data_IF_352882876451
#
_entry.id   IF_352882876451
#
_cell.length_a   1.000
_cell.length_b   1.000
_cell.length_c   1.000
_cell.angle_alpha   90.00
_cell.angle_beta   90.00
_cell.angle_gamma   90.00
#
_symmetry.space_group_name_H-M   'P 1'
#
loop_
_entity.id
_entity.type
_entity.pdbx_description
1 polymer ?
#
# COMPACT_ATOMS: atom_id res chain seq x y z
N UNK A 1 34.14 -6.32 29.92
CA UNK A 1 34.40 -5.75 28.50
C UNK A 1 33.19 -5.88 27.80
N UNK A 2 32.66 -5.13 26.82
CA UNK A 2 31.71 -5.32 26.13
C UNK A 2 32.10 -5.78 24.71
N UNK A 3 31.65 -7.31 24.38
CA UNK A 3 32.29 -7.73 23.28
C UNK A 3 30.90 -6.99 21.81
N UNK A 4 31.92 -6.08 21.42
CA UNK A 4 31.27 -5.20 20.33
C UNK A 4 31.15 -6.38 18.81
N UNK A 5 29.96 -7.00 18.32
CA UNK A 5 30.16 -7.79 17.14
C UNK A 5 29.96 -6.94 15.69
N UNK A 6 30.80 -6.36 15.10
CA UNK A 6 30.48 -6.32 13.88
C UNK A 6 30.21 -6.99 12.65
N UNK A 7 29.11 -6.73 12.07
CA UNK A 7 28.22 -8.01 10.95
C UNK A 7 28.48 -6.99 9.65
N UNK A 8 29.02 -7.31 8.55
CA UNK A 8 28.78 -7.06 7.43
C UNK A 8 27.53 -6.86 7.20
N UNK A 9 26.71 -6.38 6.95
CA UNK A 9 25.49 -6.14 6.78
C UNK A 9 25.52 -6.72 4.90
N UNK A 10 24.92 -8.10 5.03
CA UNK A 10 24.38 -8.69 4.00
C UNK A 10 23.59 -7.76 3.42
N UNK A 11 24.33 -7.97 1.66
CA UNK A 11 24.12 -6.92 0.79
C UNK A 11 22.51 -7.16 0.35
N UNK A 12 21.87 -6.51 -0.21
CA UNK A 12 20.39 -6.64 -0.76
C UNK A 12 20.76 -7.14 -1.95
N UNK A 13 20.17 -8.58 -2.20
CA UNK A 13 20.42 -9.03 -3.73
C UNK A 13 19.71 -8.36 -4.51
N UNK A 14 18.88 -7.31 -4.32
CA UNK A 14 18.24 -6.40 -5.32
C UNK A 14 18.94 -5.32 -5.74
N UNK A 15 18.70 -5.13 -7.05
CA UNK A 15 19.58 -3.99 -7.26
C UNK A 15 19.52 -2.47 -6.70
N UNK A 16 20.27 -1.74 -6.40
CA UNK A 16 20.69 -0.32 -5.78
C UNK A 16 19.57 0.66 -7.01
N UNK A 17 19.37 0.00 -7.99
CA UNK A 17 18.55 1.22 -8.58
C UNK A 17 17.52 -0.02 -9.58
N UNK A 18 16.41 0.14 -9.65
CA UNK A 18 15.42 -0.62 -10.40
C UNK A 18 14.85 0.02 -11.65
N UNK A 19 14.62 -1.05 -12.85
CA UNK A 19 13.91 -0.12 -14.03
C UNK A 19 12.64 0.24 -13.47
N UNK A 20 12.42 1.52 -13.73
CA UNK A 20 11.10 2.24 -14.01
C UNK A 20 10.04 1.10 -14.63
N UNK A 21 8.57 1.11 -14.73
CA UNK A 21 7.57 0.49 -15.22
C UNK A 21 7.52 0.83 -16.30
N UNK A 22 7.04 0.03 -17.45
CA UNK A 22 6.60 0.57 -18.81
C UNK A 22 4.99 0.65 -19.19
N UNK A 23 4.98 1.64 -19.67
CA UNK A 23 3.81 2.25 -19.97
C UNK A 23 2.94 0.76 -20.96
N UNK A 24 3.72 -0.01 -21.17
CA UNK A 24 2.63 -1.19 -22.32
C UNK A 24 2.52 -2.33 -20.68
N UNK A 25 3.11 -2.51 -20.27
CA UNK A 25 2.92 -3.24 -18.99
C UNK A 25 1.91 -2.87 -18.13
N UNK A 26 1.68 -1.55 -17.91
CA UNK A 26 0.70 -0.92 -17.25
C UNK A 26 -0.30 -0.09 -17.89
N UNK A 27 -1.46 -0.61 -18.04
CA UNK A 27 -2.14 0.02 -19.24
C UNK A 27 -3.38 1.03 -18.57
N UNK A 28 -3.06 1.50 -17.76
CA UNK A 28 -3.17 2.60 -17.21
C UNK A 28 -2.34 3.94 -17.41
N UNK A 29 -2.86 5.44 -17.03
CA UNK A 29 -2.62 6.58 -17.13
C UNK A 29 -1.29 6.33 -15.35
N UNK A 30 -0.01 6.64 -15.48
CA UNK A 30 0.45 6.86 -14.11
C UNK A 30 1.52 7.93 -14.19
N UNK A 31 2.00 8.06 -12.87
CA UNK A 31 3.23 8.99 -12.62
C UNK A 31 3.89 8.09 -11.46
N UNK A 32 5.48 8.05 -12.31
CA UNK A 32 6.56 7.43 -11.64
C UNK A 32 7.34 8.42 -10.81
N UNK A 33 7.66 8.22 -9.74
CA UNK A 33 8.51 9.39 -9.33
C UNK A 33 9.59 8.54 -9.23
N UNK A 34 11.16 8.44 -9.19
CA UNK A 34 12.10 8.15 -8.73
C UNK A 34 12.77 8.30 -7.18
N UNK A 35 13.42 7.40 -6.37
CA UNK A 35 13.81 7.92 -5.27
C UNK A 35 14.47 9.14 -5.32
N UNK A 36 14.90 9.94 -3.86
CA UNK A 36 15.69 11.25 -4.29
C UNK A 36 16.95 11.15 -4.19
N UNK A 37 17.44 9.90 -3.90
CA UNK A 37 18.67 9.68 -3.10
C UNK A 37 19.09 8.38 -4.07
N UNK A 38 18.65 7.88 -5.08
CA UNK A 38 19.34 7.16 -5.84
C UNK A 38 19.29 5.57 -5.45
N UNK A 39 18.52 5.46 -4.30
CA UNK A 39 18.23 4.20 -3.77
C UNK A 39 16.97 3.64 -4.10
N UNK A 40 16.60 2.53 -4.99
CA UNK A 40 15.16 2.28 -4.74
C UNK A 40 15.15 1.12 -4.05
N UNK A 41 14.88 1.42 -2.55
CA UNK A 41 14.90 0.00 -1.78
C UNK A 41 13.33 -0.19 -1.39
N UNK A 42 12.23 0.77 -1.61
CA UNK A 42 11.32 0.87 -1.27
C UNK A 42 10.36 1.43 -2.73
N UNK A 43 9.07 0.00 -2.98
CA UNK A 43 7.88 1.10 -3.87
C UNK A 43 6.69 1.48 -2.72
N UNK A 44 6.07 2.74 -2.97
CA UNK A 44 5.09 3.17 -2.72
C UNK A 44 3.87 3.52 -3.36
N UNK A 45 3.00 2.41 -4.00
CA UNK A 45 1.73 2.80 -4.74
C UNK A 45 0.97 3.35 -4.70
N UNK A 46 0.57 4.69 -5.06
CA UNK A 46 -0.35 5.42 -4.45
C UNK A 46 -1.92 5.51 -5.32
N UNK A 47 -3.07 4.87 -4.75
CA UNK A 47 -4.17 4.90 -5.02
C UNK A 47 -5.49 6.36 -4.57
N UNK A 48 -5.49 6.79 -5.78
CA UNK A 48 -6.68 8.08 -5.68
C UNK A 48 -8.03 7.46 -5.25
N UNK A 49 -8.79 8.48 -4.65
CA UNK A 49 -10.18 8.38 -4.38
C UNK A 49 -11.63 8.66 -5.12
N UNK A 50 -12.70 8.09 -5.13
CA UNK A 50 -13.58 8.40 -6.30
C UNK A 50 -13.42 9.65 -6.63
N UNK A 51 -13.44 9.88 -8.24
CA UNK A 51 -13.67 10.87 -8.71
C UNK A 51 -12.39 11.64 -9.04
N UNK A 52 -11.32 11.54 -8.11
CA UNK A 52 -10.23 11.89 -9.19
C UNK A 52 -9.32 11.52 -10.01
N UNK A 53 -7.82 11.99 -10.37
CA UNK A 53 -7.43 11.33 -10.85
C UNK A 53 -5.82 10.98 -10.14
N UNK A 54 -4.71 10.23 -11.12
CA UNK A 54 -3.36 9.62 -10.27
C UNK A 54 -2.44 11.76 -10.23
N UNK A 55 -2.69 12.26 -11.12
CA UNK A 55 -1.60 13.52 -11.12
C UNK A 55 -1.44 13.96 -9.43
N UNK A 56 -2.73 14.68 -8.56
CA UNK A 56 -2.31 14.75 -7.64
C UNK A 56 -1.63 13.88 -6.29
N UNK A 57 -2.18 12.31 -6.45
CA UNK A 57 -1.21 11.51 -5.78
C UNK A 57 0.24 11.13 -6.27
N UNK A 58 0.38 11.77 -7.59
CA UNK A 58 1.85 11.67 -7.93
C UNK A 58 2.50 12.54 -7.02
N UNK A 59 1.90 13.97 -7.15
CA UNK A 59 2.35 15.21 -6.41
C UNK A 59 2.60 15.12 -4.89
N UNK A 60 1.29 13.95 -4.40
CA UNK A 60 1.67 13.97 -2.77
C UNK A 60 3.07 12.84 -2.55
N UNK A 61 3.20 11.90 -3.37
CA UNK A 61 4.25 10.21 -3.33
C UNK A 61 5.65 11.70 -3.51
N UNK A 62 5.48 12.72 -4.35
CA UNK A 62 6.98 13.87 -4.06
C UNK A 62 7.11 14.22 -2.89
N UNK A 63 5.68 14.90 -2.32
CA UNK A 63 5.61 15.47 -0.73
C UNK A 63 6.08 15.09 0.15
N UNK A 64 5.42 13.97 0.29
CA UNK A 64 6.42 12.66 1.25
C UNK A 64 7.65 12.32 1.65
N UNK A 65 8.35 12.41 0.60
CA UNK A 65 10.39 12.60 0.65
C UNK A 65 10.65 11.16 1.45
N UNK A 66 10.00 10.15 1.51
CA UNK A 66 10.02 9.15 1.89
C UNK A 66 11.60 8.37 1.40
N UNK A 67 12.37 8.20 3.16
CA UNK A 67 13.73 7.68 2.09
C UNK A 67 13.91 6.20 1.33
N UNK A 68 14.68 6.34 0.20
CA UNK A 68 14.91 4.90 -0.32
C UNK A 68 13.77 4.76 -0.80
N UNK A 69 12.49 5.28 -1.32
CA UNK A 69 11.15 5.17 -1.58
C UNK A 69 11.06 5.61 -3.12
N UNK A 70 10.60 5.09 -4.01
CA UNK A 70 10.09 5.01 -5.08
C UNK A 70 9.15 5.32 -5.42
N UNK A 71 8.00 6.36 -5.83
CA UNK A 71 6.34 6.49 -5.65
C UNK A 71 5.71 6.00 -7.10
N UNK A 72 4.75 5.35 -7.28
CA UNK A 72 3.79 4.77 -8.14
C UNK A 72 2.68 5.54 -8.04
N UNK A 73 1.95 6.33 -8.97
CA UNK A 73 0.34 7.00 -8.42
C UNK A 73 -0.02 6.62 -9.65
N UNK A 74 -1.48 5.65 -9.50
CA UNK A 74 -2.21 4.78 -10.51
C UNK A 74 -3.21 5.41 -10.69
N UNK A 75 -3.57 5.91 -12.10
CA UNK A 75 -5.06 6.16 -12.27
C UNK A 75 -6.30 4.98 -12.33
N UNK A 76 -7.60 5.16 -11.59
CA UNK A 76 -8.11 3.86 -11.73
C UNK A 76 -8.48 3.99 -13.44
N UNK A 77 -8.84 2.53 -13.51
CA UNK A 77 -9.13 2.17 -14.97
C UNK A 77 -10.58 2.58 -15.57
N UNK A 78 -11.56 3.38 -14.66
CA UNK A 78 -12.62 3.56 -15.13
C UNK A 78 -13.02 4.53 -14.88
N UNK A 79 -13.16 5.69 -16.10
CA UNK A 79 -13.89 6.99 -15.58
C UNK A 79 -15.75 7.14 -15.61
N UNK A 80 -15.76 8.11 -14.52
CA UNK A 80 -17.03 8.13 -14.43
C UNK A 80 -17.69 8.58 -15.57
N UNK A 81 -18.90 8.22 -16.21
CA UNK A 81 -19.73 8.41 -17.04
C UNK A 81 -20.52 10.18 -16.83
N UNK A 82 -20.56 10.62 -17.85
CA UNK A 82 -21.43 12.05 -18.08
C UNK A 82 -20.70 13.08 -17.03
N UNK A 83 -19.97 13.40 -16.55
CA UNK A 83 -18.62 13.89 -16.02
C UNK A 83 -18.20 15.03 -16.78
N UNK A 84 -18.32 16.00 -17.06
CA UNK A 84 -16.77 17.41 -17.88
C UNK A 84 -15.89 16.99 -17.53
N UNK A 85 -15.08 16.44 -16.54
CA UNK A 85 -14.01 16.54 -15.69
C UNK A 85 -13.53 15.47 -16.05
N UNK A 86 -12.25 14.95 -16.01
CA UNK A 86 -11.39 13.78 -15.83
C UNK A 86 -11.36 13.04 -14.58
N UNK A 87 -12.50 12.47 -13.88
CA UNK A 87 -12.56 11.78 -12.91
C UNK A 87 -13.08 10.05 -13.27
N UNK A 88 -12.07 9.72 -12.43
CA UNK A 88 -11.69 7.87 -12.41
C UNK A 88 -12.18 7.70 -11.17
N UNK A 89 -12.65 6.32 -11.11
CA UNK A 89 -13.38 5.14 -10.58
C UNK A 89 -12.49 3.91 -10.32
N UNK A 90 -12.39 3.59 -9.18
CA UNK A 90 -11.95 1.81 -9.14
C UNK A 90 -12.60 0.54 -9.50
N UNK A 91 -13.65 1.17 -8.87
CA UNK A 91 -15.29 0.32 -8.88
C UNK A 91 -16.52 0.95 -8.82
N UNK A 92 -17.23 0.41 -9.80
CA UNK A 92 -18.36 1.49 -10.19
C UNK A 92 -19.34 1.97 -9.07
N UNK A 93 -19.13 2.59 -8.90
CA UNK A 93 -19.66 3.53 -7.61
C UNK A 93 -21.31 4.44 -7.81
N UNK A 94 -21.85 4.42 -9.05
CA UNK A 94 -23.33 4.73 -9.32
C UNK A 94 -23.74 3.91 -10.09
N UNK A 95 -25.41 3.75 -9.87
CA UNK A 95 -25.80 2.95 -11.13
C UNK A 95 -26.83 3.71 -12.14
N UNK A 96 -27.06 3.59 -12.74
CA UNK A 96 -27.48 4.46 -14.45
C UNK A 96 -29.11 5.29 -13.65
N UNK A 97 -28.89 5.81 -12.66
CA UNK A 97 -29.80 6.33 -11.67
C UNK A 97 -29.13 7.63 -11.58
N UNK A 98 -27.89 7.09 -10.80
CA UNK A 98 -26.83 8.29 -10.23
C UNK A 98 -26.70 7.84 -8.79
N UNK A 99 -27.72 6.33 -8.26
CA UNK A 99 -27.74 6.09 -6.90
C UNK A 99 -26.08 5.58 -6.22
N UNK A 100 -26.28 5.61 -5.05
CA UNK A 100 -24.73 4.81 -4.78
C UNK A 100 -25.49 3.40 -4.70
N UNK A 101 -24.24 2.61 -5.48
CA UNK A 101 -23.86 1.36 -5.22
C UNK A 101 -23.80 0.63 -3.62
N UNK A 102 -24.73 -0.47 -3.18
CA UNK A 102 -24.24 -0.50 -2.16
C UNK A 102 -23.22 -1.80 -1.98
N UNK A 103 -22.88 -2.14 -3.08
CA UNK A 103 -21.89 -3.74 -3.01
C UNK A 103 -21.61 -3.77 -4.27
N UNK A 104 -20.48 -2.51 -4.89
CA UNK A 104 -19.64 -2.55 -5.97
C UNK A 104 -18.88 -3.88 -6.31
N UNK A 105 -18.45 -4.01 -7.15
CA UNK A 105 -17.62 -5.30 -7.27
C UNK A 105 -16.17 -4.75 -7.80
N UNK A 106 -15.14 -4.56 -6.96
CA UNK A 106 -14.11 -4.33 -6.76
C UNK A 106 -13.19 -4.82 -8.39
N UNK A 107 -13.51 -6.00 -8.69
CA UNK A 107 -12.87 -7.22 -9.35
C UNK A 107 -11.68 -6.21 -10.85
N UNK A 108 -12.37 -5.29 -11.86
CA UNK A 108 -11.41 -4.94 -12.10
C UNK A 108 -10.29 -4.16 -11.85
N UNK A 109 -10.53 -3.97 -11.33
CA UNK A 109 -9.11 -2.83 -10.24
C UNK A 109 -8.43 -3.91 -9.20
N UNK A 110 -8.81 -5.19 -9.23
CA UNK A 110 -7.40 -6.32 -8.50
C UNK A 110 -7.49 -6.85 -9.71
N UNK A 111 -7.88 -6.99 -10.49
CA UNK A 111 -7.33 -7.71 -12.01
C UNK A 111 -5.80 -6.65 -12.64
N UNK A 112 -6.14 -5.52 -12.16
CA UNK A 112 -5.24 -4.34 -12.95
C UNK A 112 -4.09 -4.40 -12.09
N UNK A 113 -4.20 -4.76 -10.92
CA UNK A 113 -3.21 -4.53 -9.64
C UNK A 113 -2.65 -6.06 -10.33
N UNK A 114 -3.32 -6.76 -9.73
CA UNK A 114 -2.54 -8.44 -10.45
C UNK A 114 -1.31 -7.85 -11.17
N UNK A 115 -2.08 -7.47 -12.45
CA UNK A 115 -0.64 -7.62 -14.01
C UNK A 115 0.28 -6.70 -13.77
N UNK A 116 0.09 -5.38 -12.38
CA UNK A 116 1.20 -4.39 -12.29
C UNK A 116 1.90 -5.11 -11.74
N UNK A 117 1.30 -5.83 -10.17
CA UNK A 117 2.34 -6.47 -9.02
C UNK A 117 2.90 -7.58 -10.08
N UNK A 118 2.63 -8.40 -10.96
CA UNK A 118 3.35 -9.17 -11.43
C UNK A 118 4.53 -8.79 -12.78
N UNK A 119 4.42 -7.37 -13.33
CA UNK A 119 5.40 -6.56 -14.18
C UNK A 119 6.09 -6.28 -13.03
N UNK A 120 5.82 -5.52 -11.75
CA UNK A 120 7.14 -5.15 -10.77
C UNK A 120 7.50 -6.27 -9.97
N UNK A 121 7.47 -7.12 -9.81
CA UNK A 121 7.76 -8.49 -9.03
C UNK A 121 8.88 -9.47 -10.34
N UNK A 122 8.32 -9.45 -11.60
CA UNK A 122 8.91 -10.01 -12.52
C UNK A 122 10.18 -9.46 -13.60
N UNK A 123 9.64 -7.82 -13.60
CA UNK A 123 10.23 -7.15 -14.74
C UNK A 123 11.09 -6.14 -14.41
N UNK A 124 10.44 -5.58 -13.00
CA UNK A 124 11.50 -4.78 -12.22
C UNK A 124 11.75 -4.84 -11.30
N UNK A 125 12.13 -5.90 -10.53
CA UNK A 125 12.99 -6.14 -10.02
C UNK A 125 12.55 -6.35 -8.62
N UNK A 126 11.05 -5.63 -8.18
CA UNK A 126 10.83 -5.00 -6.80
C UNK A 126 10.11 -6.52 -6.37
N UNK A 127 10.86 -7.14 -4.72
CA UNK A 127 10.17 -7.90 -3.97
C UNK A 127 9.13 -7.33 -3.46
N UNK A 128 8.33 -8.28 -3.16
CA UNK A 128 7.01 -8.23 -2.60
C UNK A 128 6.33 -7.35 -1.46
N UNK A 129 7.74 -7.66 -0.55
CA UNK A 129 8.12 -6.85 1.01
C UNK A 129 8.43 -6.24 1.00
N UNK A 130 8.87 -5.64 -0.11
CA UNK A 130 9.50 -3.99 -0.40
C UNK A 130 8.70 -2.78 -1.19
N UNK A 131 6.77 -3.73 -1.42
CA UNK A 131 5.97 -3.04 -2.38
C UNK A 131 5.08 -2.54 -1.43
N UNK A 132 4.39 -1.20 -1.02
CA UNK A 132 3.56 -0.70 -0.33
C UNK A 132 2.64 0.31 -1.01
N UNK A 133 2.06 0.16 -0.13
CA UNK A 133 0.45 1.20 -0.81
C UNK A 133 -0.11 2.57 0.28
N UNK A 134 -0.99 3.35 -0.52
CA UNK A 134 -1.28 4.23 0.19
C UNK A 134 -2.93 4.13 -0.73
N UNK A 135 -3.59 4.45 -0.08
CA UNK A 135 -4.68 4.55 -0.61
C UNK A 135 -5.82 5.68 0.17
N UNK A 136 -6.49 6.18 -0.62
CA UNK A 136 -7.75 7.17 0.25
C UNK A 136 -8.64 6.32 -0.44
N UNK A 137 -10.06 6.68 0.32
CA UNK A 137 -11.51 6.18 -0.08
C UNK A 137 -10.94 4.76 -0.45
N UNK A 138 -11.72 4.94 -2.10
CA UNK A 138 -11.59 3.67 -3.03
C UNK A 138 -10.77 3.34 -3.04
N UNK A 139 -9.41 4.18 -3.01
CA UNK A 139 -8.24 3.53 -3.67
C UNK A 139 -7.43 2.80 -2.21
N UNK A 140 -7.93 3.23 -0.91
CA UNK A 140 -7.73 2.65 0.46
C UNK A 140 -8.29 1.24 0.67
N UNK A 141 -9.67 0.90 0.30
CA UNK A 141 -10.30 -0.29 -0.27
C UNK A 141 -9.53 -0.99 -0.84
N UNK A 142 -9.29 -0.69 -1.95
CA UNK A 142 -8.69 -1.76 -3.08
C UNK A 142 -7.30 -2.10 -2.84
N UNK A 143 -6.18 -1.36 -2.08
CA UNK A 143 -5.26 -1.53 -1.37
C UNK A 143 -5.53 -2.52 -0.78
N UNK A 144 -6.00 -2.69 0.30
CA UNK A 144 -6.73 -3.20 1.44
C UNK A 144 -7.09 -4.89 0.58
N UNK A 145 -8.00 -4.73 -0.36
CA UNK A 145 -8.54 -5.75 -0.59
C UNK A 145 -7.33 -6.38 -1.70
N UNK A 146 -6.29 -5.71 -2.43
CA UNK A 146 -5.21 -6.67 -3.75
C UNK A 146 -4.09 -7.14 -2.28
N UNK A 147 -3.68 -6.60 -0.91
CA UNK A 147 -2.89 -7.18 0.06
C UNK A 147 -3.56 -8.78 0.27
N UNK A 148 -5.10 -8.41 0.78
CA UNK A 148 -5.78 -10.32 1.18
C UNK A 148 -5.67 -10.85 -0.15
N UNK A 149 -6.15 -10.39 -1.29
CA UNK A 149 -6.19 -11.38 -2.60
C UNK A 149 -4.43 -11.74 -2.75
N UNK A 150 -3.34 -11.14 -3.27
CA UNK A 150 -2.15 -11.61 -2.83
C UNK A 150 -1.45 -12.42 -1.72
N UNK A 151 -2.16 -12.56 -0.84
CA UNK A 151 -2.38 -13.37 0.08
C UNK A 151 -2.49 -15.05 0.27
N UNK A 152 -3.71 -14.44 -0.01
CA UNK A 152 -4.28 -16.08 -0.77
C UNK A 152 -3.53 -16.63 -1.66
N UNK A 153 -2.86 -15.95 -2.63
CA UNK A 153 -2.67 -16.42 -3.89
C UNK A 153 -0.96 -17.24 -3.86
N UNK A 154 -0.34 -16.29 -2.44
CA UNK A 154 1.02 -16.94 -1.54
C UNK A 154 0.34 -18.29 -0.89
N UNK A 155 -0.32 -18.27 -0.65
CA UNK A 155 -0.65 -19.57 0.43
C UNK A 155 -1.29 -20.83 -0.87
N UNK A 156 -2.02 -20.37 -1.61
CA UNK A 156 -2.39 -21.26 -2.33
C UNK A 156 -1.20 -21.95 -2.88
N UNK A 157 0.08 -20.97 -3.27
CA UNK A 157 1.28 -21.69 -4.44
C UNK A 157 2.05 -22.44 -2.84
N UNK A 158 1.87 -21.89 -2.01
CA UNK A 158 2.48 -22.82 -0.79
C UNK A 158 2.03 -24.13 -0.65
N UNK A 159 1.10 -24.27 -0.64
CA UNK A 159 0.19 -25.55 -1.16
C UNK A 159 0.29 -26.47 -2.48
N UNK A 160 0.51 -26.21 -3.24
CA UNK A 160 0.99 -26.55 -4.81
C UNK A 160 2.80 -27.02 -4.38
N UNK A 161 3.92 -26.34 -3.69
CA UNK A 161 4.60 -26.50 -3.68
C UNK A 161 5.25 -26.18 -2.20
N UNK A 162 5.77 -27.37 -1.11
CA UNK A 162 6.09 -27.14 -0.03
C UNK A 162 7.41 -27.02 0.32
N UNK A 163 7.93 -26.23 -0.77
CA UNK A 163 9.43 -25.78 -0.68
C UNK A 163 9.15 -24.08 -0.88
N UNK A 164 8.01 -23.87 -1.33
CA UNK A 164 7.39 -22.19 -1.57
C UNK A 164 7.41 -21.61 -0.20
N UNK A 165 8.39 -20.41 0.06
CA UNK A 165 7.85 -19.39 0.90
C UNK A 165 7.36 -18.64 0.31
N UNK A 166 5.79 -18.48 1.42
CA UNK A 166 5.07 -17.31 1.18
C UNK A 166 6.40 -15.50 1.45
N UNK A 167 5.48 -14.68 0.27
CA UNK A 167 6.23 -13.40 0.65
C UNK A 167 4.51 -12.26 0.74
N UNK A 168 4.93 -11.91 1.70
CA UNK A 168 4.24 -10.93 2.27
C UNK A 168 3.98 -9.65 1.28
N UNK A 169 3.21 -8.64 0.97
CA UNK A 169 3.81 -7.27 1.07
C UNK A 169 4.32 -6.68 2.16
N UNK A 170 5.01 -5.47 1.54
CA UNK A 170 5.74 -4.11 2.82
C UNK A 170 4.72 -3.75 3.56
N UNK A 171 3.87 -2.64 3.17
CA UNK A 171 2.85 -2.16 4.17
C UNK A 171 1.72 -1.97 3.20
N UNK A 172 0.22 -1.41 3.98
CA UNK A 172 -0.89 -1.16 3.64
C UNK A 172 -1.29 0.22 4.30
N UNK A 173 -1.25 1.55 4.13
CA UNK A 173 -2.13 2.79 4.43
C UNK A 173 -3.56 2.72 3.98
N UNK A 174 -4.36 2.75 4.81
CA UNK A 174 -5.91 2.77 3.90
C UNK A 174 -6.34 4.49 4.94
N UNK A 175 -6.79 5.35 3.85
CA UNK A 175 -7.44 6.39 4.30
C UNK A 175 -8.47 6.48 3.94
N UNK A 176 -9.65 6.21 5.65
CA UNK A 176 -11.34 6.24 4.76
C UNK A 176 -11.36 5.49 4.01
N UNK A 177 -10.87 4.32 3.53
CA UNK A 177 -11.20 3.06 2.79
C UNK A 177 -11.47 1.63 3.44
N UNK A 178 -12.97 1.44 3.51
CA UNK A 178 -13.31 -0.13 4.29
C UNK A 178 -12.86 -1.20 3.66
N UNK A 179 -12.77 -2.41 4.30
CA UNK A 179 -12.41 -3.87 3.38
C UNK A 179 -13.48 -3.60 2.83
N UNK A 180 -13.86 -3.87 1.29
CA UNK A 180 -15.48 -4.69 0.66
C UNK A 180 -15.42 -6.09 0.99
N UNK A 181 -14.97 -6.68 1.51
CA UNK A 181 -15.11 -8.05 1.64
C UNK A 181 -14.99 -8.39 3.19
N UNK A 182 -15.50 -9.41 3.35
CA UNK A 182 -15.72 -9.52 4.93
C UNK A 182 -14.54 -10.76 5.25
N UNK A 183 -13.11 -10.71 4.86
CA UNK A 183 -12.49 -12.30 5.31
C UNK A 183 -12.78 -13.01 6.38
N UNK A 184 -12.92 -14.41 5.53
CA UNK A 184 -12.54 -15.87 6.80
C UNK A 184 -11.27 -16.46 6.18
N UNK A 185 -10.54 -15.40 6.90
CA UNK A 185 -8.86 -16.24 6.35
C UNK A 185 -8.74 -17.29 7.61
N UNK A 186 -8.34 -18.99 7.35
CA UNK A 186 -7.79 -19.24 8.25
C UNK A 186 -6.27 -18.76 9.17
N UNK A 187 -5.85 -18.05 8.51
CA UNK A 187 -4.49 -17.89 8.47
C UNK A 187 -4.27 -16.16 8.07
N UNK A 188 -4.20 -15.16 9.10
CA UNK A 188 -4.45 -13.93 9.00
C UNK A 188 -3.47 -12.95 8.06
N UNK A 189 -3.38 -12.35 6.94
CA UNK A 189 -2.02 -11.39 5.90
C UNK A 189 -1.56 -11.21 7.34
N UNK A 190 -0.11 -11.04 7.18
CA UNK A 190 1.26 -10.53 7.71
C UNK A 190 1.22 -9.46 7.60
N UNK A 191 1.15 -8.98 6.15
CA UNK A 191 1.26 -7.64 5.68
C UNK A 191 0.49 -6.50 6.58
N UNK A 192 1.37 -5.86 7.40
CA UNK A 192 0.99 -4.24 8.02
C UNK A 192 0.25 -3.39 7.36
N UNK A 193 -0.92 -3.05 8.46
CA UNK A 193 -1.78 -2.18 7.73
C UNK A 193 -2.16 -1.16 8.83
N UNK A 194 -2.37 0.02 8.48
CA UNK A 194 -2.99 1.27 8.97
C UNK A 194 -4.03 1.58 8.43
N UNK A 195 -5.33 1.20 9.18
CA UNK A 195 -6.00 2.20 8.72
C UNK A 195 -6.50 3.46 9.47
N UNK A 196 -6.39 5.04 8.83
CA UNK A 196 -6.75 6.13 9.49
C UNK A 196 -8.14 6.34 8.82
N UNK A 197 -9.22 6.40 9.41
CA UNK A 197 -10.45 7.12 9.67
C UNK A 197 -10.64 8.27 10.16
N UNK A 198 -12.07 8.89 9.60
CA UNK A 198 -12.51 10.28 10.37
C UNK A 198 -13.77 9.44 11.72
N UNK A 199 -14.02 10.14 12.52
CA UNK A 199 -14.67 10.02 13.51
C UNK A 199 -16.36 10.94 13.17
N UNK A 200 -17.75 10.36 13.79
CA UNK A 200 -18.81 10.60 13.16
C UNK A 200 -18.79 12.22 13.87
N UNK A 201 -19.34 13.06 13.14
CA UNK A 201 -20.40 13.70 11.76
C UNK A 201 -20.07 12.95 10.78
N UNK A 202 -18.55 12.90 10.16
CA UNK A 202 -18.41 12.97 8.49
C UNK A 202 -18.70 11.83 8.24
N UNK A 203 -19.18 11.82 6.90
CA UNK A 203 -19.68 10.85 6.29
C UNK A 203 -19.21 9.93 5.39
N UNK A 204 -17.83 9.81 5.45
CA UNK A 204 -16.57 8.64 5.58
C UNK A 204 -16.19 8.25 6.63
N UNK A 205 -17.17 8.32 8.23
CA UNK A 205 -16.72 7.84 9.06
C UNK A 205 -16.74 6.09 8.89
N UNK A 206 -15.92 5.58 8.99
CA UNK A 206 -16.10 3.64 9.49
C UNK A 206 -16.98 3.30 10.49
N UNK A 207 -17.98 2.30 10.16
CA UNK A 207 -18.69 1.69 11.26
C UNK A 207 -17.54 0.67 12.02
N UNK A 208 -18.43 -0.01 12.70
CA UNK A 208 -17.75 -0.65 13.79
C UNK A 208 -17.34 -1.99 12.97
N UNK A 209 -18.19 -2.74 12.24
CA UNK A 209 -18.00 -3.69 11.04
C UNK A 209 -16.84 -3.98 9.98
N UNK A 210 -16.53 -2.66 10.03
CA UNK A 210 -15.63 -1.89 8.85
C UNK A 210 -14.31 -2.62 9.29
N UNK A 211 -14.32 -2.07 10.66
CA UNK A 211 -12.99 -2.12 11.81
C UNK A 211 -12.89 -3.37 11.98
N UNK A 212 -13.87 -4.36 12.45
CA UNK A 212 -13.87 -6.20 12.68
C UNK A 212 -13.49 -6.57 11.06
N UNK A 213 -13.58 -6.09 10.04
CA UNK A 213 -13.12 -6.56 8.90
C UNK A 213 -11.77 -6.70 8.71
N UNK A 214 -11.48 -5.50 8.83
CA UNK A 214 -9.69 -5.24 8.61
C UNK A 214 -8.83 -6.31 9.61
N UNK A 215 -9.63 -6.55 11.45
CA UNK A 215 -8.78 -7.19 11.96
C UNK A 215 -9.02 -8.64 12.07
N UNK A 216 -10.00 -8.96 11.05
CA UNK A 216 -9.74 -10.79 10.53
C UNK A 216 -9.67 -10.26 8.81
N UNK A 217 -8.99 -10.00 8.23
CA UNK A 217 -8.16 -9.98 7.28
C UNK A 217 -6.85 -9.75 7.76
N UNK A 218 -6.37 -8.94 8.65
CA UNK A 218 -5.16 -8.67 8.91
C UNK A 218 -4.37 -9.19 10.09
N UNK A 219 -2.94 -9.53 10.85
CA UNK A 219 -2.15 -10.17 11.72
C UNK A 219 -1.41 -8.96 12.64
N UNK A 220 -1.68 -7.70 11.51
CA UNK A 220 -0.63 -6.57 12.24
C UNK A 220 -1.76 -5.29 11.83
N UNK A 221 -2.30 -5.39 12.92
CA UNK A 221 -3.63 -4.06 12.34
C UNK A 221 -3.21 -2.68 13.62
N UNK A 222 -3.16 -1.74 13.02
CA UNK A 222 -3.68 -0.33 13.79
C UNK A 222 -3.91 0.35 13.06
N UNK A 223 -5.29 1.13 13.70
CA UNK A 223 -6.30 1.78 13.33
C UNK A 223 -6.13 3.11 14.37
N UNK A 224 -6.25 4.37 13.87
CA UNK A 224 -6.22 5.98 13.62
C UNK A 224 -7.77 6.36 13.86
N UNK A 225 -7.74 6.93 14.78
CA UNK A 225 -9.23 7.88 14.68
C UNK A 225 -8.55 9.06 15.00
N UNK A 226 -8.67 10.38 13.78
CA UNK A 226 -9.08 11.38 13.55
C UNK A 226 -9.72 12.32 12.82
N UNK A 227 -10.30 13.69 13.31
CA UNK A 227 -10.77 14.19 12.56
C UNK A 227 -11.93 14.19 12.61
N UNK A 228 -13.52 15.22 12.12
CA UNK A 228 -14.30 14.65 11.94
C UNK A 228 -14.65 15.99 10.66
N UNK A 229 -13.88 16.06 10.16
CA UNK A 229 -13.78 16.38 8.35
C UNK A 229 -13.48 15.47 7.27
N UNK A 230 -14.28 14.86 6.69
CA UNK A 230 -13.83 14.38 5.59
C UNK A 230 -12.70 14.99 4.71
N UNK A 231 -12.46 13.93 3.72
CA UNK A 231 -10.82 14.09 3.08
C UNK A 231 -9.80 13.55 3.39
N UNK A 232 -8.76 13.60 2.77
CA UNK A 232 -7.31 13.13 2.82
C UNK A 232 -6.97 14.25 4.48
N UNK A 233 -6.15 13.40 5.32
CA UNK A 233 -4.89 13.94 6.65
C UNK A 233 -4.59 15.24 5.99
N UNK A 234 -4.62 16.90 6.39
CA UNK A 234 -5.06 17.68 5.98
C UNK A 234 -3.58 18.55 7.09
N UNK A 235 -3.18 18.00 8.53
CA UNK A 235 -2.60 18.38 9.33
C UNK A 235 -1.22 17.52 10.06
N UNK A 236 -0.17 18.57 10.05
CA UNK A 236 0.97 17.08 10.79
C UNK A 236 0.82 16.50 12.04
N UNK A 237 -0.23 16.68 12.63
CA UNK A 237 -0.86 15.95 13.63
C UNK A 237 -1.60 14.69 13.19
N UNK A 238 -2.42 14.83 11.97
CA UNK A 238 -3.24 13.97 11.04
C UNK A 238 -2.12 13.22 10.27
N UNK A 239 -0.85 13.68 9.81
CA UNK A 239 0.35 12.78 8.82
C UNK A 239 1.02 11.65 10.01
N UNK A 240 1.02 12.51 11.23
CA UNK A 240 2.03 11.82 12.15
C UNK A 240 2.31 10.44 11.91
N UNK A 241 0.81 9.92 12.60
CA UNK A 241 0.83 8.32 12.79
C UNK A 241 1.03 7.68 11.59
N UNK A 242 0.89 8.42 10.40
CA UNK A 242 1.31 7.47 8.79
C UNK A 242 2.52 7.64 8.66
N UNK A 243 3.48 8.79 9.27
CA UNK A 243 5.18 9.20 8.73
C UNK A 243 5.45 8.10 10.04
N UNK A 244 4.80 7.88 11.26
CA UNK A 244 5.25 6.95 11.99
C UNK A 244 5.78 5.49 11.53
N UNK A 245 4.63 5.15 11.48
CA UNK A 245 4.47 3.92 10.65
C UNK A 245 5.49 3.49 9.93
N UNK A 246 5.68 4.18 8.53
CA UNK A 246 6.41 4.04 7.80
C UNK A 246 7.76 4.15 8.14
N UNK A 247 8.24 5.22 9.01
CA UNK A 247 9.40 4.99 9.51
C UNK A 247 10.09 3.90 10.38
N UNK A 248 8.82 2.51 11.23
CA UNK A 248 9.06 1.61 11.44
C UNK A 248 9.53 0.74 10.15
N UNK A 249 8.85 0.66 9.07
CA UNK A 249 8.45 -0.22 8.19
C UNK A 249 8.83 -0.54 7.09
N UNK A 250 9.25 0.69 6.47
CA UNK A 250 10.41 0.72 5.19
C UNK A 250 11.50 0.25 5.51
N UNK A 251 11.97 -0.44 4.27
CA UNK A 251 13.10 -0.47 4.07
C UNK A 251 14.54 0.27 4.17
N UNK A 252 15.76 -0.43 4.87
CA UNK A 252 16.98 0.95 4.80
C UNK A 252 17.68 0.00 4.73
N UNK A 253 18.49 0.58 2.68
CA UNK A 253 19.91 -0.33 2.80
C UNK A 253 20.88 0.51 2.86
N UNK A 254 21.40 -0.22 4.09
CA UNK A 254 22.50 0.52 4.46
C UNK A 254 23.53 1.27 3.36
N UNK A 255 23.88 2.57 3.50
CA UNK A 255 24.68 2.97 2.82
C UNK A 255 26.37 2.27 2.40
N UNK A 256 27.10 2.05 1.65
CA UNK A 256 28.16 1.37 1.73
C UNK A 256 29.19 1.85 2.89
N UNK A 257 29.61 1.17 3.61
CA UNK A 257 30.25 2.20 4.93
C UNK A 257 30.22 1.82 5.69
N UNK A 258 28.71 1.88 6.33
CA UNK A 258 27.83 1.74 7.12
C UNK A 258 28.27 0.77 8.69
N UNK A 259 28.57 0.18 9.70
CA UNK A 259 28.76 -1.05 10.18
C UNK A 259 27.37 -0.90 10.98
N UNK A 260 26.32 -1.97 11.41
CA UNK A 260 25.40 -1.99 12.13
C UNK A 260 26.06 -2.21 13.85
N UNK A 261 25.96 -1.46 14.98
CA UNK A 261 26.59 -1.68 16.46
C UNK A 261 25.32 -2.66 17.09
N UNK A 262 25.45 -4.33 16.36
CA UNK A 262 24.40 -4.42 17.86
C UNK A 262 24.85 -4.36 19.23
N UNK A 263 24.44 -3.78 20.49
CA UNK A 263 25.02 -4.25 21.49
C UNK A 263 24.13 -5.37 22.24
N UNK A 264 24.70 -6.49 22.52
CA UNK A 264 23.82 -7.64 22.38
C UNK A 264 23.53 -7.46 24.29
N UNK A 265 22.61 -7.67 24.47
CA UNK A 265 22.36 -8.02 26.02
C UNK A 265 22.15 -9.52 26.15
N UNK A 266 23.47 -9.57 26.89
CA UNK A 266 23.66 -11.56 27.24
C UNK A 266 22.83 -11.52 28.34
N UNK A 267 21.56 -12.58 27.65
CA UNK A 267 20.85 -13.51 28.52
C UNK A 267 21.81 -14.29 29.38
N UNK A 268 21.74 -13.85 30.36
CA UNK A 268 22.71 -14.74 31.75
C UNK A 268 21.26 -16.15 32.23
#
# INVERSE_FOLDING_TARGET
MTDIHLQEARGSQSPKTKPAPKASAIPVPFTYNPSDDATDENLLILLHGLGDTHEPFGKLGRQLKLPQTVTLALRAPQQIPFLYEQAFQWYTSFDPLGELVERPDPTPALELLDRILAHLTKDCAWPPGRIHFFGFAQGGSVAAEVALRWWRAEFERQHQDEGYTVRPLGTIVSVSGPLMSYPTLSTLCPTPVLLFHRTPPAESALKASDIAAFRKGFSRFIEVKKGTKDGMPASKDEWEPIMRFWSERLGKRPMEGLYEVMSGVSAQ
#
